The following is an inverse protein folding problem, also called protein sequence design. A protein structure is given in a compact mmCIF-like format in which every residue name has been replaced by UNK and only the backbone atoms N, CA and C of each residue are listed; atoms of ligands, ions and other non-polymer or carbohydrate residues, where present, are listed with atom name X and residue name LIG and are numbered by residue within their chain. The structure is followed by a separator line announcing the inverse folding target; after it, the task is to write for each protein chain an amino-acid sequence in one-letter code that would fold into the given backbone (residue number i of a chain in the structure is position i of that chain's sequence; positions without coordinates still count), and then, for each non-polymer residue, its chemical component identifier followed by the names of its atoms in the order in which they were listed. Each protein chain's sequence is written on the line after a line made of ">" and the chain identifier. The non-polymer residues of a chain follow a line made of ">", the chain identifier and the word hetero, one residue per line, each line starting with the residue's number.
data_IF_580457624866
#
_entry.id   IF_580457624866
#
_cell.length_a   1.000
_cell.length_b   1.000
_cell.length_c   1.000
_cell.angle_alpha   90.00
_cell.angle_beta   90.00
_cell.angle_gamma   90.00
#
_symmetry.space_group_name_H-M   'P 1'
#
loop_
_entity.id
_entity.type
_entity.pdbx_description
1 polymer ?
#
# COMPACT_ATOMS: atom_id res chain seq x y z
N UNK A 1 -5.83 5.11 17.28
CA UNK A 1 -3.90 5.05 17.28
C UNK A 1 -2.86 3.93 16.29
N UNK A 2 -3.86 2.75 16.36
CA UNK A 2 -2.59 1.83 15.71
C UNK A 2 -2.09 1.54 14.16
N UNK A 3 -2.80 2.52 13.47
CA UNK A 3 -2.17 3.12 12.32
C UNK A 3 -0.74 3.79 11.97
N UNK A 4 -0.91 5.22 13.02
CA UNK A 4 0.30 5.60 12.63
C UNK A 4 2.08 4.98 12.56
N UNK A 5 2.14 4.01 13.04
CA UNK A 5 3.75 3.84 13.45
C UNK A 5 4.10 2.30 12.10
N UNK A 6 3.04 2.74 10.84
CA UNK A 6 3.52 1.70 10.11
C UNK A 6 4.17 2.03 9.02
N UNK A 7 4.88 1.86 8.41
CA UNK A 7 5.09 2.57 6.75
C UNK A 7 3.69 2.14 6.08
N UNK A 8 3.87 3.35 5.25
CA UNK A 8 2.86 3.64 4.00
C UNK A 8 3.14 3.22 2.48
N UNK A 9 2.47 2.67 1.80
CA UNK A 9 2.52 3.08 0.15
C UNK A 9 1.27 3.80 0.02
N UNK A 10 1.76 5.04 -0.94
CA UNK A 10 0.46 5.43 -1.65
C UNK A 10 0.45 5.03 -3.01
N UNK A 11 -0.99 4.39 -3.87
CA UNK A 11 -1.47 4.18 -4.48
C UNK A 11 -2.26 4.90 -5.47
N UNK A 12 -1.82 4.91 -7.18
CA UNK A 12 -2.82 5.51 -7.80
C UNK A 12 -4.79 5.09 -7.61
N UNK A 13 -5.71 5.63 -8.01
CA UNK A 13 -6.80 4.92 -7.91
C UNK A 13 -7.22 4.10 -8.55
N UNK A 14 -6.00 4.13 -9.49
CA UNK A 14 -5.88 3.12 -10.44
C UNK A 14 -5.71 1.63 -10.32
N UNK A 15 -4.87 1.85 -9.65
CA UNK A 15 -4.50 0.46 -9.24
C UNK A 15 -4.81 -0.31 -8.21
N UNK A 16 -6.28 0.14 -7.75
CA UNK A 16 -6.98 0.34 -6.64
C UNK A 16 -7.84 -1.13 -6.93
N UNK A 17 -8.87 -1.73 -7.91
CA UNK A 17 -9.34 -2.63 -8.03
C UNK A 17 -8.75 -4.08 -8.25
N UNK A 18 -7.45 -3.88 -8.73
CA UNK A 18 -6.41 -4.91 -8.44
C UNK A 18 -5.78 -5.57 -7.17
N UNK A 19 -5.85 -4.78 -6.04
CA UNK A 19 -5.35 -4.81 -5.02
C UNK A 19 -6.31 -5.25 -4.16
N UNK A 20 -7.45 -5.08 -4.61
CA UNK A 20 -8.66 -6.03 -3.64
C UNK A 20 -8.70 -7.22 -4.24
N UNK A 21 -8.26 -8.01 -5.38
CA UNK A 21 -8.18 -8.72 -5.70
C UNK A 21 -7.12 -9.75 -5.06
N UNK A 22 -6.09 -8.72 -4.42
CA UNK A 22 -5.49 -9.48 -3.85
C UNK A 22 -3.85 -9.83 -4.95
N UNK A 23 -3.97 -8.63 -5.87
CA UNK A 23 -2.60 -8.50 -6.92
C UNK A 23 -1.42 -8.09 -6.01
N UNK A 24 -0.33 -8.68 -6.21
CA UNK A 24 0.73 -8.49 -6.44
C UNK A 24 1.00 -6.93 -6.77
N UNK A 25 1.38 -5.82 -5.83
CA UNK A 25 2.07 -4.61 -5.58
C UNK A 25 3.04 -4.45 -6.75
N UNK A 26 2.52 -3.77 -8.44
CA UNK A 26 3.54 -2.88 -8.96
C UNK A 26 4.20 -1.79 -9.00
N UNK A 27 5.26 -1.42 -9.16
CA UNK A 27 5.93 0.16 -9.03
C UNK A 27 4.96 1.04 -9.64
N UNK A 28 4.32 0.79 -10.81
CA UNK A 28 3.67 1.59 -11.70
C UNK A 28 2.70 2.03 -11.36
N UNK A 29 1.59 1.20 -9.70
CA UNK A 29 0.69 1.76 -9.36
C UNK A 29 0.89 2.51 -8.14
N UNK A 30 2.69 2.64 -7.82
CA UNK A 30 2.97 3.41 -6.71
C UNK A 30 2.98 5.11 -6.87
N UNK A 31 2.51 5.93 -5.76
CA UNK A 31 2.74 7.32 -5.57
C UNK A 31 4.08 7.82 -5.14
N UNK A 32 3.94 7.32 -4.08
CA UNK A 32 5.25 7.04 -3.25
C UNK A 32 5.13 6.33 -1.73
N UNK A 33 6.53 6.63 -1.26
CA UNK A 33 6.30 5.11 -0.21
C UNK A 33 7.23 5.98 1.48
N UNK A 34 7.14 5.17 2.51
CA UNK A 34 7.65 5.56 3.09
C UNK A 34 9.45 5.52 3.42
N UNK A 35 10.19 6.18 3.70
CA UNK A 35 11.99 5.92 3.88
C UNK A 35 11.85 5.28 4.65
N UNK A 36 11.52 4.44 5.02
CA UNK A 36 11.41 3.24 6.52
C UNK A 36 11.23 1.84 6.28
N UNK A 37 10.64 1.82 4.74
CA UNK A 37 10.06 0.46 4.25
C UNK A 37 11.36 -0.26 3.95
N UNK A 38 11.57 -1.75 4.37
CA UNK A 38 12.65 -2.84 4.42
C UNK A 38 11.80 -3.59 4.05
N UNK A 39 13.14 -4.21 3.02
CA UNK A 39 12.87 -5.54 2.52
C UNK A 39 12.10 -6.64 3.31
N UNK A 40 11.32 -7.69 3.60
CA UNK A 40 11.12 -8.32 4.39
C UNK A 40 9.78 -7.97 5.20
N UNK A 41 9.86 -6.17 5.27
CA UNK A 41 9.07 -5.77 6.65
C UNK A 41 7.63 -5.72 6.01
N UNK A 42 6.64 -5.26 7.15
CA UNK A 42 5.19 -4.89 5.88
C UNK A 42 4.93 -3.13 6.20
N UNK A 43 4.03 -3.17 5.18
CA UNK A 43 3.35 -1.92 5.23
C UNK A 43 2.02 -1.98 4.95
N UNK A 44 1.28 -1.08 5.22
CA UNK A 44 0.19 -0.65 4.63
C UNK A 44 -0.11 0.24 3.48
N UNK A 45 -1.07 -0.29 2.72
CA UNK A 45 -1.12 0.16 1.14
C UNK A 45 -2.17 0.89 1.01
N UNK A 46 -2.31 1.97 0.85
CA UNK A 46 -3.84 3.07 0.95
C UNK A 46 -3.68 3.61 -0.30
N UNK A 47 -4.84 4.56 -0.50
CA UNK A 47 -5.48 4.96 -1.98
C UNK A 47 -4.79 6.63 -1.87
N UNK A 48 -4.84 7.17 -2.92
CA UNK A 48 -4.24 8.49 -3.07
C UNK A 48 -5.73 9.73 -2.24
N UNK A 49 -6.84 9.09 -1.78
CA UNK A 49 -7.84 9.29 -0.71
C UNK A 49 -7.40 9.00 0.35
N UNK A 50 -6.82 8.22 0.82
CA UNK A 50 -6.39 7.75 2.00
C UNK A 50 -7.44 6.62 2.50
N UNK A 51 -7.93 6.08 1.49
CA UNK A 51 -8.43 5.03 1.70
C UNK A 51 -7.54 3.53 2.21
N UNK A 52 -7.37 3.11 2.85
CA UNK A 52 -6.67 1.61 3.95
C UNK A 52 -7.29 0.43 3.06
N UNK A 53 -6.39 0.15 1.34
CA UNK A 53 -6.59 -0.92 1.08
C UNK A 53 -6.49 -2.19 1.74
N UNK A 54 -4.95 -2.74 2.17
CA UNK A 54 -4.18 -3.45 1.89
C UNK A 54 -3.00 -4.07 3.12
N UNK A 55 -2.73 -4.89 3.60
CA UNK A 55 -1.30 -5.03 4.47
C UNK A 55 -0.77 -5.91 3.52
N UNK A 56 0.44 -5.64 3.20
CA UNK A 56 1.54 -6.19 2.41
C UNK A 56 2.91 -6.58 2.90
N UNK A 57 3.50 -7.51 2.19
CA UNK A 57 5.34 -7.81 2.49
C UNK A 57 6.24 -7.28 1.49
N UNK A 58 6.88 -6.17 1.88
CA UNK A 58 8.04 -5.46 0.76
C UNK A 58 8.89 -6.04 0.28
N UNK A 59 8.95 -6.22 -0.58
CA UNK A 59 10.17 -7.10 -1.45
C UNK A 59 11.63 -6.50 -1.58
N UNK A 60 11.56 -5.30 -1.17
CA UNK A 60 12.99 -4.39 -1.16
C UNK A 60 12.82 -3.29 -0.55
N UNK A 61 13.73 -3.00 0.05
CA UNK A 61 13.98 -1.66 1.19
C UNK A 61 13.46 -0.27 -0.02
N UNK A 62 13.55 0.86 0.54
CA UNK A 62 12.89 1.92 0.26
C UNK A 62 14.07 2.48 -0.83
N UNK A 63 15.38 2.37 -0.57
CA UNK A 63 16.23 2.72 -1.38
C UNK A 63 16.13 2.35 -2.90
N UNK A 64 16.16 0.93 -3.08
CA UNK A 64 15.92 0.00 -4.06
C UNK A 64 14.75 0.24 -4.82
N UNK A 65 13.58 1.20 -4.42
CA UNK A 65 12.45 1.30 -4.58
C UNK A 65 12.59 2.71 -5.59
N UNK A 66 13.63 3.52 -5.20
CA UNK A 66 14.17 4.95 -5.41
C UNK A 66 14.51 4.47 -7.07
N UNK A 67 13.77 5.01 -8.03
CA UNK A 67 14.08 4.99 -9.64
C UNK A 67 13.75 3.93 -10.44
N UNK A 68 13.33 2.71 -9.60
CA UNK A 68 12.95 1.36 -10.60
C UNK A 68 11.65 1.90 -11.72
N UNK A 69 11.68 1.69 -12.85
CA UNK A 69 10.85 1.70 -13.45
C UNK A 69 9.82 0.87 -13.86
N UNK A 70 10.10 -0.42 -13.26
CA UNK A 70 9.53 -1.94 -13.76
C UNK A 70 9.55 -2.64 -12.58
N UNK A 71 8.72 -4.02 -11.93
CA UNK A 71 8.80 -4.97 -11.02
C UNK A 71 7.53 -4.78 -10.01
N UNK A 72 7.84 -5.51 -8.92
CA UNK A 72 6.86 -5.34 -8.02
C UNK A 72 7.49 -4.97 -6.81
N UNK A 73 6.33 -4.35 -6.05
CA UNK A 73 7.19 -3.54 -4.71
C UNK A 73 6.81 -4.14 -3.68
N UNK A 74 5.65 -5.41 -3.15
CA UNK A 74 5.40 -6.20 -2.17
C UNK A 74 4.20 -6.71 -2.68
N UNK A 75 3.72 -7.98 -1.71
CA UNK A 75 3.35 -8.83 -2.31
C UNK A 75 2.01 -9.42 -0.82
N UNK A 76 0.44 -9.12 -1.49
CA UNK A 76 -0.27 -9.09 -0.70
C UNK A 76 -0.25 -10.18 0.31
N UNK A 77 -0.30 -9.73 1.92
CA UNK A 77 -0.89 -10.32 3.30
C UNK A 77 -2.40 -10.69 3.50
N UNK A 78 -2.64 -9.49 3.32
CA UNK A 78 -4.33 -9.06 3.80
C UNK A 78 -4.80 -7.76 2.79
N UNK A 79 -5.66 -8.65 2.37
CA UNK A 79 -6.59 -7.34 1.35
C UNK A 79 -7.38 -7.25 3.04
N UNK A 80 -7.57 -5.93 2.72
CA UNK A 80 -9.18 -5.40 4.11
C UNK A 80 -10.14 -5.08 3.21
N UNK A 81 -11.28 -5.47 3.88
CA UNK A 81 -12.91 -4.66 3.27
C UNK A 81 -12.30 -3.36 3.56
N UNK A 82 -13.34 -2.61 2.52
CA UNK A 82 -13.28 -1.12 1.80
C UNK A 82 -14.22 -1.12 3.68
N UNK A 83 -13.33 0.26 4.40
CA UNK A 83 -14.40 0.97 5.79
C UNK A 83 -14.70 2.15 4.86
N UNK A 84 -16.28 1.59 4.93
CA UNK A 84 -17.10 2.51 4.76
C UNK A 84 -17.34 3.28 6.05
N UNK A 85 -16.50 4.22 6.60
CA UNK A 85 -17.26 5.02 7.72
C UNK A 85 -18.08 5.68 7.24
N UNK A 86 -19.32 5.21 6.89
CA UNK A 86 -20.53 6.45 7.40
C UNK A 86 -20.22 7.20 8.37
N UNK A 87 -19.84 8.16 8.19
CA UNK A 87 -19.32 9.17 9.51
C UNK A 87 -20.88 9.37 9.72
N UNK A 88 -21.15 8.47 11.08
CA UNK A 88 -22.29 8.83 11.65
C UNK A 88 -22.27 10.56 12.55
N UNK A 89 -22.96 11.55 11.77
CA UNK A 89 -23.00 12.63 12.15
C UNK A 89 -24.67 12.23 12.24
N UNK A 90 -24.59 12.26 13.49
CA UNK A 90 -25.81 13.07 14.23
C UNK A 90 -26.61 14.04 13.65
#
# INVERSE_FOLDING_TARGET
>A
EILVDKPLIIVRESAKKNLYTGASLSVRGVICISNDIKSGGEAFVCSENGELIEVVRCLRNAEDLRGIESGIVATPIRVLEPINVDAGVS
#
